data_IF_143547148160
#
_entry.id   IF_143547148160
#
_cell.length_a   1.000
_cell.length_b   1.000
_cell.length_c   1.000
_cell.angle_alpha   90.00
_cell.angle_beta   90.00
_cell.angle_gamma   90.00
#
_symmetry.space_group_name_H-M   'P 1'
#
loop_
_entity.id
_entity.type
_entity.pdbx_description
1 polymer ?
#
# COMPACT_ATOMS: atom_id res chain seq x y z
N UNK A 1 -4.14 35.42 9.84
CA UNK A 1 -3.25 34.81 8.80
C UNK A 1 -1.90 33.77 9.52
N UNK A 2 -2.74 32.26 7.96
CA UNK A 2 -1.56 31.39 8.47
C UNK A 2 -0.21 31.14 8.09
N UNK A 3 0.53 31.15 8.93
CA UNK A 3 1.90 30.91 9.07
C UNK A 3 2.33 30.74 8.09
N UNK A 4 1.94 29.29 7.09
CA UNK A 4 1.64 28.97 6.17
C UNK A 4 1.81 29.96 5.06
N UNK A 5 0.76 30.65 4.96
CA UNK A 5 0.68 31.57 3.27
C UNK A 5 1.50 32.51 3.81
N UNK A 6 2.27 33.01 4.65
CA UNK A 6 2.91 33.78 5.27
C UNK A 6 4.52 33.34 4.66
N UNK A 7 4.79 32.62 5.16
CA UNK A 7 6.42 31.93 4.45
C UNK A 7 5.98 31.24 3.06
N UNK A 8 5.14 30.91 2.46
CA UNK A 8 4.72 31.08 0.96
C UNK A 8 4.88 31.80 0.11
N UNK A 9 4.37 33.39 0.66
CA UNK A 9 4.43 34.49 0.08
C UNK A 9 5.32 35.27 -0.39
N UNK A 10 6.01 35.19 0.93
CA UNK A 10 7.78 35.41 0.90
C UNK A 10 9.19 34.56 -0.48
N UNK A 11 8.35 33.55 -0.55
CA UNK A 11 8.47 32.51 -1.68
C UNK A 11 8.42 32.92 -2.64
N UNK A 12 7.77 34.03 -3.28
CA UNK A 12 6.79 33.99 -4.40
C UNK A 12 5.53 32.99 -5.08
N UNK A 13 5.43 32.02 -3.48
CA UNK A 13 4.20 30.62 -3.87
C UNK A 13 2.79 31.09 -3.61
N UNK A 14 1.60 31.45 -4.57
CA UNK A 14 0.54 31.43 -4.13
C UNK A 14 0.08 29.86 -3.47
N UNK A 15 -1.16 29.88 -2.36
CA UNK A 15 -1.51 29.00 -1.77
C UNK A 15 -3.02 28.79 -2.53
N UNK A 16 -2.92 27.35 -3.65
CA UNK A 16 -4.65 27.15 -3.95
C UNK A 16 -5.28 26.88 -3.16
N UNK A 17 -6.00 28.07 -2.22
CA UNK A 17 -7.27 27.62 -1.55
C UNK A 17 -8.29 26.47 -1.61
N UNK A 18 -8.19 26.22 -2.86
CA UNK A 18 -9.53 25.03 -3.34
C UNK A 18 -9.13 23.91 -2.99
N UNK A 19 -7.28 23.79 -3.31
CA UNK A 19 -6.72 22.11 -3.21
C UNK A 19 -5.91 21.87 -1.77
N UNK A 20 -6.14 22.79 -1.10
CA UNK A 20 -5.24 22.94 0.16
C UNK A 20 -6.37 23.00 1.27
N UNK A 21 -6.77 21.80 1.58
CA UNK A 21 -7.72 20.84 3.00
C UNK A 21 -6.41 20.59 4.20
N UNK A 22 -7.12 21.22 5.34
CA UNK A 22 -6.33 21.03 6.50
C UNK A 22 -7.24 19.92 7.28
N UNK A 23 -6.14 19.04 7.18
CA UNK A 23 -5.82 17.83 8.75
C UNK A 23 -5.49 18.23 9.86
N UNK A 24 -6.36 18.19 10.80
CA UNK A 24 -6.22 18.19 12.51
C UNK A 24 -5.90 16.92 12.73
N UNK A 25 -4.47 17.03 13.03
CA UNK A 25 -3.44 16.47 14.15
C UNK A 25 -3.93 16.61 15.63
N UNK A 26 -4.72 17.42 16.01
CA UNK A 26 -4.41 17.72 17.39
C UNK A 26 -5.78 18.64 17.74
N UNK A 27 -6.55 18.79 19.02
CA UNK A 27 -8.06 19.19 19.59
C UNK A 27 -8.21 20.67 19.36
N UNK A 28 -7.02 21.39 18.50
CA UNK A 28 -7.71 22.49 18.21
C UNK A 28 -8.80 22.79 17.23
N UNK A 29 -9.65 23.17 17.55
CA UNK A 29 -11.21 23.26 16.62
C UNK A 29 -10.67 24.38 15.71
N UNK A 30 -11.01 24.62 14.35
CA UNK A 30 -10.73 25.64 13.09
C UNK A 30 -12.03 25.54 12.23
N UNK A 31 -12.45 27.04 11.58
CA UNK A 31 -13.50 27.38 10.88
C UNK A 31 -12.98 26.54 9.52
N UNK A 32 -11.88 26.26 9.13
CA UNK A 32 -11.78 25.83 7.22
C UNK A 32 -12.40 24.55 7.54
N UNK A 33 -12.75 23.83 6.44
CA UNK A 33 -13.19 22.17 5.75
C UNK A 33 -12.20 21.18 6.49
N UNK A 34 -12.52 20.41 6.89
CA UNK A 34 -12.04 19.57 7.68
C UNK A 34 -11.85 18.36 6.92
N UNK A 35 -10.83 18.00 6.77
CA UNK A 35 -10.49 16.51 6.01
C UNK A 35 -10.91 15.52 7.27
N UNK A 36 -11.35 14.91 7.37
CA UNK A 36 -11.88 13.82 8.42
C UNK A 36 -11.13 12.60 8.07
N UNK A 37 -11.03 12.05 6.43
CA UNK A 37 -10.29 10.96 5.94
C UNK A 37 -8.94 11.22 4.90
N UNK A 38 -7.93 11.52 5.41
CA UNK A 38 -7.21 12.10 3.89
C UNK A 38 -7.10 10.58 3.32
N UNK A 39 -7.31 10.23 1.92
CA UNK A 39 -7.47 9.19 1.04
C UNK A 39 -6.39 8.41 0.71
N UNK A 40 -5.49 8.30 2.11
CA UNK A 40 -4.18 7.44 1.30
C UNK A 40 -4.46 6.07 0.31
N UNK A 41 -5.50 5.48 0.46
CA UNK A 41 -6.45 4.63 0.20
C UNK A 41 -6.52 4.85 -1.73
N UNK A 42 -6.41 6.41 -2.06
CA UNK A 42 -6.72 6.19 -3.84
C UNK A 42 -6.08 5.56 -4.58
N UNK A 43 -4.94 4.63 -4.00
CA UNK A 43 -4.05 3.66 -4.94
C UNK A 43 -5.37 2.14 -5.54
N UNK A 44 -6.44 2.20 -4.52
CA UNK A 44 -7.20 0.93 -5.36
C UNK A 44 -7.99 1.82 -6.21
N UNK A 45 -8.76 2.70 -5.50
CA UNK A 45 -9.32 3.70 -6.44
C UNK A 45 -8.95 4.01 -7.90
N UNK A 46 -7.54 4.83 -7.88
CA UNK A 46 -6.69 5.01 -9.00
C UNK A 46 -6.55 3.31 -10.33
N UNK A 47 -6.21 2.29 -9.50
CA UNK A 47 -5.86 1.09 -10.43
C UNK A 47 -7.28 0.55 -10.44
N UNK A 48 -8.68 1.03 -9.87
CA UNK A 48 -9.99 0.19 -10.50
C UNK A 48 -10.08 1.24 -11.52
N UNK A 49 -9.92 2.89 -11.58
CA UNK A 49 -9.96 3.45 -12.82
C UNK A 49 -9.11 3.35 -13.94
N UNK A 50 -7.81 3.02 -13.63
CA UNK A 50 -7.25 2.13 -14.59
C UNK A 50 -7.62 1.10 -15.23
N UNK A 51 -8.20 0.46 -14.79
CA UNK A 51 -8.73 -0.70 -15.25
C UNK A 51 -9.76 -0.66 -15.81
N UNK A 52 -11.23 0.20 -15.23
CA UNK A 52 -11.87 0.44 -16.36
C UNK A 52 -11.83 1.04 -17.57
N UNK A 53 -10.61 2.22 -17.57
CA UNK A 53 -10.41 2.51 -19.30
C UNK A 53 -9.81 2.00 -20.25
N UNK A 54 -9.16 0.45 -19.70
CA UNK A 54 -8.94 -0.41 -20.55
C UNK A 54 -10.15 -1.64 -20.58
N UNK A 55 -11.63 -0.95 -20.33
CA UNK A 55 -12.23 -2.54 -20.10
C UNK A 55 -12.49 -2.91 -20.97
N UNK A 56 -12.56 -2.31 -22.68
CA UNK A 56 -12.94 -3.13 -24.12
C UNK A 56 -11.77 -4.03 -24.10
N UNK A 57 -10.20 -3.65 -23.66
CA UNK A 57 -9.47 -4.37 -23.69
C UNK A 57 -9.27 -6.02 -22.38
N UNK A 58 -9.53 -5.76 -21.68
CA UNK A 58 -9.82 -6.77 -21.19
C UNK A 58 -11.33 -7.49 -21.05
N UNK A 59 -12.24 -7.26 -21.58
CA UNK A 59 -13.67 -7.42 -21.87
C UNK A 59 -13.25 -8.09 -23.34
N UNK A 60 -12.40 -7.96 -24.27
CA UNK A 60 -12.26 -8.29 -25.77
C UNK A 60 -12.40 -10.20 -25.49
N UNK A 61 -13.07 -10.66 -26.46
CA UNK A 61 -13.25 -12.34 -26.87
C UNK A 61 -11.71 -12.72 -26.85
N UNK A 62 -11.12 -11.87 -28.19
CA UNK A 62 -10.28 -12.62 -29.07
C UNK A 62 -8.86 -12.35 -28.48
N UNK A 63 -8.57 -12.30 -27.28
CA UNK A 63 -7.13 -12.14 -26.42
C UNK A 63 -7.49 -13.64 -25.22
N UNK A 64 -6.43 -14.05 -25.55
CA UNK A 64 -5.57 -15.16 -24.39
C UNK A 64 -5.96 -14.23 -22.97
N UNK A 65 -6.41 -15.51 -22.03
CA UNK A 65 -6.06 -15.05 -20.26
C UNK A 65 -4.46 -13.91 -20.00
N UNK A 66 -3.05 -15.30 -20.84
CA UNK A 66 -2.18 -14.95 -20.60
C UNK A 66 -1.65 -13.91 -20.37
N UNK A 67 -2.34 -12.86 -21.68
CA UNK A 67 -1.95 -11.57 -22.11
C UNK A 67 -2.84 -10.49 -21.54
N UNK A 68 -4.01 -10.78 -21.21
CA UNK A 68 -4.82 -10.15 -20.21
C UNK A 68 -4.09 -9.92 -18.63
N UNK A 69 -3.63 -11.12 -18.20
CA UNK A 69 -3.38 -11.14 -16.74
C UNK A 69 -1.39 -9.99 -16.89
N UNK A 70 -0.97 -10.38 -17.89
CA UNK A 70 0.27 -9.40 -18.40
C UNK A 70 0.28 -8.00 -18.14
N UNK A 71 -1.01 -8.19 -19.41
CA UNK A 71 -1.33 -6.09 -19.15
C UNK A 71 -1.79 -5.78 -17.55
N UNK A 72 -2.60 -6.30 -17.25
CA UNK A 72 -3.16 -6.17 -15.75
C UNK A 72 -1.97 -6.15 -14.57
N UNK A 73 -1.32 -6.61 -14.57
CA UNK A 73 0.47 -6.47 -13.66
C UNK A 73 1.07 -5.45 -14.36
N UNK A 74 1.25 -5.05 -15.68
CA UNK A 74 1.73 -4.01 -15.52
C UNK A 74 1.00 -2.70 -15.56
N UNK A 75 0.28 -2.31 -16.21
CA UNK A 75 -1.10 -1.12 -15.92
C UNK A 75 -1.58 -0.62 -14.44
N UNK A 76 -2.41 -1.95 -14.03
CA UNK A 76 -3.12 -2.02 -12.77
C UNK A 76 -2.01 -1.90 -11.71
N UNK A 77 -1.65 -3.42 -11.86
CA UNK A 77 -0.91 -3.78 -10.10
C UNK A 77 0.79 -2.62 -10.42
N UNK A 78 0.78 -2.20 -10.93
CA UNK A 78 1.53 -0.98 -11.13
C UNK A 78 1.29 0.35 -10.50
N UNK A 79 0.09 0.73 -10.54
CA UNK A 79 -0.79 1.89 -10.04
C UNK A 79 -1.05 1.44 -8.50
N UNK A 80 -1.34 -0.20 -8.46
CA UNK A 80 -2.61 -0.44 -7.40
C UNK A 80 -1.06 -0.38 -6.08
N UNK A 81 0.67 -0.82 -6.73
CA UNK A 81 1.51 -0.89 -5.82
C UNK A 81 2.30 0.27 -5.53
N UNK A 82 1.58 1.51 -6.26
CA UNK A 82 2.56 2.78 -5.93
C UNK A 82 2.41 2.71 -4.45
N UNK A 83 3.82 3.24 -3.71
CA UNK A 83 3.29 3.76 -2.27
C UNK A 83 3.07 2.36 -1.26
N UNK A 84 3.44 1.38 -1.90
CA UNK A 84 3.46 0.55 -0.99
C UNK A 84 4.25 0.44 0.39
N UNK A 85 5.08 1.22 -0.07
CA UNK A 85 6.18 1.06 1.41
C UNK A 85 6.09 1.74 2.31
N UNK A 86 5.69 2.55 1.82
CA UNK A 86 4.51 3.70 3.35
C UNK A 86 3.06 3.67 3.75
N UNK A 87 2.43 2.24 2.94
CA UNK A 87 1.17 1.97 4.01
C UNK A 87 1.29 1.39 4.97
N UNK A 88 0.02 2.05 5.93
CA UNK A 88 -0.08 0.95 6.96
C UNK A 88 -1.76 0.24 6.80
N UNK A 89 -1.26 -1.50 6.93
CA UNK A 89 -2.06 -2.14 6.10
C UNK A 89 -3.53 -2.15 6.98
N UNK A 90 -3.60 -2.22 8.61
CA UNK A 90 -4.41 -3.02 9.21
C UNK A 90 -5.58 -3.08 8.53
N UNK A 91 -6.48 -2.32 8.19
CA UNK A 91 -7.89 -2.98 7.29
C UNK A 91 -7.53 -3.19 5.85
N UNK A 92 -6.52 -3.15 5.55
CA UNK A 92 -6.77 -2.88 3.91
C UNK A 92 -6.12 -4.53 3.34
N UNK A 93 -5.66 -5.75 4.09
CA UNK A 93 -5.72 -6.58 3.29
C UNK A 93 -6.58 -7.30 2.67
N UNK A 94 -8.19 -7.57 3.47
CA UNK A 94 -9.33 -7.89 2.89
C UNK A 94 -9.98 -7.15 1.63
N UNK A 95 -9.43 -5.85 1.82
CA UNK A 95 -10.06 -4.87 0.57
C UNK A 95 -9.32 -5.29 -0.36
N UNK A 96 -7.69 -5.48 -0.63
CA UNK A 96 -6.40 -6.27 -1.54
C UNK A 96 -7.36 -7.25 -2.44
N UNK A 97 -7.41 -8.22 -1.50
CA UNK A 97 -7.92 -9.27 -1.91
C UNK A 97 -9.52 -9.43 -2.56
N UNK A 98 -10.42 -8.69 -1.71
CA UNK A 98 -11.42 -8.72 -2.73
C UNK A 98 -11.45 -7.51 -4.07
N UNK A 99 -10.60 -6.63 -4.15
CA UNK A 99 -9.96 -6.12 -5.23
C UNK A 99 -9.34 -6.84 -6.09
N UNK A 100 -8.63 -7.88 -6.18
CA UNK A 100 -8.24 -8.88 -7.01
C UNK A 100 -9.00 -9.49 -7.57
N UNK A 101 -9.92 -10.24 -6.51
CA UNK A 101 -11.00 -10.73 -7.06
C UNK A 101 -11.77 -10.41 -7.76
N UNK A 102 -12.53 -9.38 -7.54
CA UNK A 102 -13.08 -8.52 -8.29
C UNK A 102 -12.28 -7.96 -10.43
N UNK A 103 -11.40 -7.72 -10.10
CA UNK A 103 -10.12 -7.49 -11.69
C UNK A 103 -10.88 -9.05 -12.36
N UNK A 104 -10.23 -10.46 -11.59
CA UNK A 104 -10.59 -11.58 -12.07
C UNK A 104 -11.73 -11.71 -12.89
N UNK A 105 -13.06 -11.51 -11.94
CA UNK A 105 -14.68 -11.57 -12.08
C UNK A 105 -14.96 -10.51 -13.26
N UNK A 106 -13.90 -9.73 -13.55
CA UNK A 106 -14.29 -8.99 -14.64
C UNK A 106 -13.74 -8.93 -15.66
N UNK A 107 -12.79 -9.96 -15.80
CA UNK A 107 -11.81 -10.19 -17.07
C UNK A 107 -12.87 -11.38 -17.31
N UNK A 108 -13.07 -12.45 -16.51
CA UNK A 108 -14.10 -13.84 -17.00
C UNK A 108 -15.53 -13.10 -17.39
N UNK A 109 -15.83 -12.28 -17.00
CA UNK A 109 -17.22 -11.40 -17.26
C UNK A 109 -18.39 -12.31 -16.13
N UNK A 110 -17.41 -13.19 -15.65
CA UNK A 110 -18.76 -13.57 -14.25
C UNK A 110 -19.57 -12.38 -13.55
N UNK A 111 -21.04 -12.60 -14.04
CA UNK A 111 -22.06 -11.67 -13.83
C UNK A 111 -22.27 -12.13 -11.89
N UNK A 112 -22.69 -10.80 -10.75
CA UNK A 112 -22.89 -11.67 -9.50
C UNK A 112 -23.71 -12.36 -9.48
N UNK A 113 -25.10 -12.58 -10.35
CA UNK A 113 -25.47 -13.92 -9.98
C UNK A 113 -25.28 -15.07 -9.23
N UNK A 114 -24.62 -15.26 -10.42
CA UNK A 114 -23.52 -16.77 -10.56
C UNK A 114 -23.27 -17.05 -8.88
N UNK A 115 -22.92 -16.44 -8.34
CA UNK A 115 -22.33 -17.14 -6.93
C UNK A 115 -21.34 -17.84 -7.12
N UNK A 116 -20.14 -17.33 -8.03
CA UNK A 116 -18.85 -18.25 -7.98
C UNK A 116 -17.78 -18.09 -7.15
N UNK A 117 -17.71 -19.16 -6.33
CA UNK A 117 -16.36 -19.11 -5.15
C UNK A 117 -15.26 -18.42 -5.69
N UNK A 118 -14.73 -17.71 -4.81
CA UNK A 118 -13.41 -17.42 -4.99
C UNK A 118 -11.81 -17.94 -5.60
N UNK A 119 -12.71 -18.96 -5.35
CA UNK A 119 -11.58 -20.24 -5.69
C UNK A 119 -11.79 -21.12 -6.80
N UNK A 120 -13.12 -21.07 -7.42
CA UNK A 120 -13.63 -21.48 -8.57
C UNK A 120 -13.13 -19.88 -9.79
N UNK A 121 -12.80 -18.97 -9.23
CA UNK A 121 -12.46 -17.81 -10.65
C UNK A 121 -11.13 -17.61 -10.26
N UNK A 122 -10.53 -18.27 -9.22
CA UNK A 122 -8.55 -18.58 -9.30
C UNK A 122 -8.88 -19.64 -10.30
N UNK A 123 -8.94 -21.07 -10.12
CA UNK A 123 -9.27 -22.04 -10.87
C UNK A 123 -9.71 -21.48 -12.54
N UNK A 124 -9.68 -21.13 -12.99
CA UNK A 124 -10.55 -20.15 -14.40
C UNK A 124 -9.70 -19.52 -14.76
N UNK A 125 -8.98 -18.90 -13.89
CA UNK A 125 -7.92 -17.74 -14.67
C UNK A 125 -6.33 -18.77 -15.02
N UNK A 126 -6.83 -20.06 -14.19
CA UNK A 126 -5.41 -20.39 -13.84
C UNK A 126 -4.30 -19.48 -13.32
N UNK A 127 -4.26 -18.77 -12.16
CA UNK A 127 -3.90 -18.03 -11.21
C UNK A 127 -3.50 -18.06 -9.82
N UNK A 128 -2.79 -17.78 -9.28
CA UNK A 128 -2.77 -17.93 -7.67
C UNK A 128 -3.30 -16.41 -7.11
N UNK A 129 -2.97 -15.92 -5.78
CA UNK A 129 -2.97 -14.55 -5.40
C UNK A 129 -1.85 -14.39 -5.43
N UNK A 130 -1.89 -12.95 -5.84
CA UNK A 130 0.25 -12.52 -5.55
C UNK A 130 -0.33 -10.96 -5.81
N UNK A 131 -1.24 -10.41 -5.19
CA UNK A 131 -0.97 -8.82 -4.57
C UNK A 131 -0.78 -8.65 -3.12
N UNK A 132 -1.50 -9.42 -2.14
CA UNK A 132 -0.82 -9.61 -1.22
C UNK A 132 0.81 -10.32 -0.86
N UNK A 133 0.84 -11.30 -1.68
CA UNK A 133 2.18 -11.80 -1.51
C UNK A 133 3.17 -10.65 -1.75
N UNK A 134 3.12 -10.00 -2.64
CA UNK A 134 3.85 -9.16 -3.48
C UNK A 134 4.22 -8.18 -2.66
N UNK A 135 3.08 -7.24 -1.84
CA UNK A 135 2.48 -6.26 -0.82
C UNK A 135 4.15 -6.98 -0.02
N UNK A 136 3.46 -7.69 0.62
CA UNK A 136 4.72 -8.22 2.19
C UNK A 136 6.08 -8.56 1.69
N UNK A 137 6.29 -8.82 0.54
CA UNK A 137 7.71 -8.89 -0.09
C UNK A 137 8.19 -7.58 -0.26
N UNK A 138 7.76 -6.41 -1.29
CA UNK A 138 8.06 -5.45 -1.10
C UNK A 138 8.53 -4.34 0.21
N UNK A 139 7.80 -4.91 1.27
CA UNK A 139 7.49 -4.12 2.15
C UNK A 139 9.06 -4.54 3.10
N UNK A 140 8.83 -6.10 2.90
CA UNK A 140 9.81 -6.52 3.74
C UNK A 140 11.25 -6.22 3.12
N UNK A 141 11.27 -6.35 1.72
CA UNK A 141 12.65 -6.19 1.22
C UNK A 141 13.14 -4.20 1.65
N UNK A 142 12.01 -3.77 1.59
CA UNK A 142 12.26 -2.36 1.95
C UNK A 142 12.67 -1.54 3.63
N UNK A 143 11.83 -2.63 4.32
CA UNK A 143 12.79 -2.70 5.60
C UNK A 143 14.14 -3.37 5.66
N UNK A 144 14.24 -4.65 4.71
CA UNK A 144 15.58 -4.30 4.91
C UNK A 144 16.72 -3.51 4.58
N UNK A 145 16.07 -2.74 3.49
CA UNK A 145 16.84 -1.46 2.58
C UNK A 145 17.39 -0.86 3.82
N UNK A 146 16.32 -0.28 4.68
CA UNK A 146 16.13 0.87 5.16
C UNK A 146 17.29 0.37 6.84
N UNK A 147 16.93 -0.86 7.30
CA UNK A 147 17.94 -0.92 8.42
C UNK A 147 19.35 -1.84 8.10
N UNK A 148 19.71 -1.58 6.70
CA UNK A 148 21.15 -1.79 6.42
C UNK A 148 21.79 -1.13 5.77
N UNK A 149 21.10 0.17 5.29
CA UNK A 149 21.75 1.73 5.04
C UNK A 149 21.63 2.63 6.04
N UNK A 150 22.54 2.24 7.37
CA UNK A 150 22.67 3.69 8.63
C UNK A 150 23.08 5.02 7.89
N UNK A 151 23.69 4.87 7.11
CA UNK A 151 24.19 6.37 6.67
C UNK A 151 23.07 7.12 6.18
N UNK A 152 22.10 6.44 5.40
CA UNK A 152 21.30 7.14 4.67
C UNK A 152 20.02 7.01 5.13
N UNK A 153 19.27 6.42 5.77
CA UNK A 153 18.55 6.16 6.57
C UNK A 153 18.34 6.22 8.20
N UNK A 154 19.35 6.71 8.87
CA UNK A 154 19.44 7.12 10.17
C UNK A 154 18.10 7.53 10.93
N UNK A 155 17.73 7.97 10.27
CA UNK A 155 16.49 8.86 10.42
C UNK A 155 15.37 7.97 10.69
N UNK A 156 15.45 7.40 9.76
CA UNK A 156 13.97 6.40 9.64
C UNK A 156 14.50 4.74 10.09
N UNK A 157 15.29 4.61 10.59
CA UNK A 157 15.81 3.71 11.63
C UNK A 157 15.59 3.90 13.12
N UNK A 158 15.83 5.17 13.80
CA UNK A 158 15.30 5.57 14.93
C UNK A 158 14.13 5.60 14.80
N UNK A 159 13.29 6.39 13.83
CA UNK A 159 11.48 6.41 13.84
C UNK A 159 11.14 4.84 14.03
N UNK A 160 11.47 3.55 13.58
CA UNK A 160 11.48 2.38 13.14
C UNK A 160 11.84 1.71 14.58
N UNK A 161 12.70 2.07 15.72
CA UNK A 161 13.54 1.16 16.27
C UNK A 161 12.40 2.00 17.62
N UNK A 162 12.22 3.37 17.29
CA UNK A 162 11.54 4.06 18.66
C UNK A 162 12.29 4.50 19.10
N UNK A 163 13.76 5.02 19.37
CA UNK A 163 14.91 5.91 19.75
C UNK A 163 14.85 7.25 19.61
N UNK A 164 13.30 7.69 19.40
CA UNK A 164 13.18 9.32 19.25
C UNK A 164 12.96 10.15 20.45
N UNK A 165 14.41 10.76 20.89
CA UNK A 165 13.85 11.46 22.40
C UNK A 165 12.63 12.02 22.14
N UNK A 166 12.21 12.16 23.45
CA UNK A 166 10.65 13.10 23.79
C UNK A 166 9.76 12.26 24.36
N UNK A 167 8.77 13.12 24.91
CA UNK A 167 7.47 12.55 25.45
C UNK A 167 6.43 11.92 24.33
N UNK A 168 6.07 11.24 24.55
CA UNK A 168 5.28 10.41 23.19
C UNK A 168 3.86 10.19 23.25
N UNK A 169 2.95 10.72 22.85
CA UNK A 169 1.93 10.77 23.11
C UNK A 169 1.44 9.42 22.53
N UNK A 170 0.64 8.84 23.29
CA UNK A 170 -0.30 7.25 23.01
C UNK A 170 -0.62 6.39 21.71
N UNK A 171 -0.50 7.54 20.91
CA UNK A 171 -1.05 7.55 19.44
C UNK A 171 -0.35 7.10 18.49
N UNK A 172 0.87 7.55 18.16
CA UNK A 172 1.91 6.64 17.19
C UNK A 172 2.21 5.72 17.34
N UNK A 173 0.93 4.80 17.15
CA UNK A 173 0.48 3.08 17.31
C UNK A 173 1.63 2.65 16.19
N UNK A 174 2.85 1.41 15.94
CA UNK A 174 3.20 1.30 15.17
C UNK A 174 3.01 0.42 14.68
N UNK A 175 1.92 0.65 13.30
CA UNK A 175 1.24 0.48 12.40
C UNK A 175 1.80 -0.72 11.50
N UNK A 176 2.61 0.22 11.15
CA UNK A 176 3.34 -0.21 10.21
C UNK A 176 4.50 -1.68 9.88
N UNK A 177 5.45 -1.44 11.38
CA UNK A 177 6.12 -2.83 12.45
C UNK A 177 5.43 -3.82 11.87
N UNK A 178 4.11 -3.23 12.98
CA UNK A 178 2.98 -4.45 13.70
C UNK A 178 2.79 -5.10 12.70
N UNK A 179 2.50 -4.61 11.31
CA UNK A 179 1.62 -5.46 10.23
C UNK A 179 3.26 -6.45 9.99
N UNK A 180 4.14 -5.83 9.69
CA UNK A 180 5.44 -7.22 9.37
C UNK A 180 5.46 -8.11 10.31
N UNK A 181 5.52 -7.79 11.70
CA UNK A 181 5.46 -8.93 12.72
C UNK A 181 4.02 -9.66 13.11
N UNK A 182 2.76 -9.03 12.27
CA UNK A 182 1.89 -10.07 12.39
C UNK A 182 1.59 -11.23 11.18
N UNK A 183 2.32 -10.47 9.85
CA UNK A 183 2.51 -11.68 8.63
C UNK A 183 3.31 -12.70 8.97
N UNK A 184 4.59 -12.23 9.68
CA UNK A 184 5.88 -13.32 9.52
C UNK A 184 5.67 -13.62 10.96
N UNK A 185 5.05 -13.37 11.72
CA UNK A 185 4.50 -14.25 13.01
C UNK A 185 6.23 -14.22 14.34
N UNK A 186 6.57 -12.97 13.98
CA UNK A 186 7.69 -12.92 14.68
C UNK A 186 8.16 -11.64 15.28
N UNK A 187 9.02 -11.31 16.36
CA UNK A 187 9.26 -10.46 17.53
C UNK A 187 10.07 -9.08 16.59
N UNK A 188 9.75 -8.23 16.94
CA UNK A 188 10.58 -6.61 16.41
C UNK A 188 11.85 -7.22 16.41
N UNK A 189 12.73 -7.80 17.87
CA UNK A 189 13.80 -7.97 17.71
C UNK A 189 14.52 -8.82 16.70
N UNK A 190 13.77 -9.91 16.65
CA UNK A 190 13.89 -10.88 15.61
C UNK A 190 13.80 -10.56 13.86
N UNK A 191 12.94 -9.74 13.97
CA UNK A 191 12.98 -8.79 12.77
C UNK A 191 14.03 -7.82 12.53
N UNK A 192 14.52 -7.18 13.04
CA UNK A 192 15.72 -6.17 13.42
C UNK A 192 17.58 -7.13 12.93
N UNK A 193 17.27 -8.55 13.93
CA UNK A 193 18.56 -9.18 13.42
C UNK A 193 18.43 -10.08 11.86
N UNK A 194 17.22 -10.20 11.51
CA UNK A 194 16.94 -10.98 10.39
C UNK A 194 17.69 -9.54 9.34
N UNK A 195 16.93 -8.58 9.70
CA UNK A 195 16.91 -6.94 8.66
C UNK A 195 18.90 -7.00 8.20
N UNK A 196 19.62 -7.26 9.09
CA UNK A 196 21.08 -7.38 9.14
C UNK A 196 21.27 -7.73 8.32
N UNK A 197 20.97 -9.00 7.94
CA UNK A 197 21.30 -10.45 7.08
C UNK A 197 20.23 -10.32 6.00
N UNK A 198 20.74 -9.76 5.22
CA UNK A 198 20.22 -9.60 3.65
C UNK A 198 19.70 -11.33 3.03
N UNK A 199 20.40 -12.13 3.52
CA UNK A 199 20.21 -13.76 3.02
C UNK A 199 19.16 -13.97 3.53
N UNK A 200 18.54 -13.42 5.05
CA UNK A 200 17.87 -13.80 6.00
C UNK A 200 16.69 -13.13 5.45
N UNK A 201 16.30 -11.93 4.73
CA UNK A 201 15.43 -11.38 4.25
C UNK A 201 15.06 -12.53 2.95
N UNK A 202 15.72 -12.47 2.14
CA UNK A 202 15.81 -13.33 1.43
C UNK A 202 14.92 -14.68 1.08
N UNK A 203 15.73 -15.46 2.53
CA UNK A 203 14.54 -16.83 2.42
C UNK A 203 12.98 -16.43 3.08
N UNK A 204 13.41 -15.21 3.92
CA UNK A 204 11.66 -14.53 4.39
C UNK A 204 10.85 -14.30 3.41
N UNK A 205 11.28 -14.14 2.58
CA UNK A 205 10.84 -13.27 1.07
C UNK A 205 9.98 -15.04 0.27
N UNK A 206 10.92 -15.68 0.01
CA UNK A 206 10.99 -16.90 -0.80
C UNK A 206 9.64 -18.02 -0.30
N UNK A 207 9.96 -18.22 1.49
CA UNK A 207 8.38 -18.75 1.97
C UNK A 207 7.36 -17.75 2.07
N UNK A 208 7.51 -16.27 1.71
CA UNK A 208 5.83 -16.23 1.22
C UNK A 208 5.44 -16.75 0.07
N UNK A 209 6.10 -17.01 -1.10
CA UNK A 209 5.91 -17.73 -2.50
C UNK A 209 5.42 -18.86 -2.66
N UNK A 210 6.37 -19.84 -1.90
CA UNK A 210 6.22 -21.52 -1.14
C UNK A 210 5.05 -21.01 -1.05
#
# INVERSE_FOLDING_TARGET
>A
MNKITYYSQQYGLNINVKKTKLMIISKKRITEEIVTHYNYLGAIIKARSTFNRMGAFFRSLNLSLDTKVRMLRYYVFSVLFYGVKSWTLKDICRKLEAFEMWLYRRILKIPWTDRVTNEEVLKRMNQTREVLITIKSRKLQFFGHIMQNESRYALLQAILQGNIFGKHGLERRRTWLKNLRIWFNTISVQLYRAAAEKIKIAMMIDNIRN
#
